data_IF_231673547061
#
_entry.id   IF_231673547061
#
_cell.length_a   1.000
_cell.length_b   1.000
_cell.length_c   1.000
_cell.angle_alpha   90.00
_cell.angle_beta   90.00
_cell.angle_gamma   90.00
#
_symmetry.space_group_name_H-M   'P 1'
#
loop_
_entity.id
_entity.type
_entity.pdbx_description
1 polymer ?
#
# COMPACT_ATOMS: atom_id res chain seq x y z
N UNK A 1 -11.02 11.45 3.98
CA UNK A 1 -9.75 11.09 2.38
C UNK A 1 -8.60 11.01 3.60
N UNK A 2 -8.02 10.27 2.66
CA UNK A 2 -6.37 10.15 3.02
C UNK A 2 -5.95 10.69 1.39
N UNK A 3 -4.44 11.39 1.63
CA UNK A 3 -3.47 11.51 0.16
C UNK A 3 -2.33 11.10 0.45
N UNK A 4 -1.50 11.07 -0.30
CA UNK A 4 0.75 11.14 -0.09
C UNK A 4 0.64 11.37 -1.61
N UNK A 5 2.06 11.31 -1.84
CA UNK A 5 2.54 11.31 -2.86
C UNK A 5 3.93 10.31 -2.50
N UNK A 6 3.24 9.66 -3.42
CA UNK A 6 4.49 8.33 -3.42
C UNK A 6 5.76 8.47 -4.60
N UNK A 7 7.13 8.43 -3.91
CA UNK A 7 7.85 8.47 -4.48
C UNK A 7 8.55 6.79 -5.36
N UNK A 8 8.31 6.34 -6.79
CA UNK A 8 8.69 5.57 -7.44
C UNK A 8 9.86 5.34 -6.87
N UNK A 9 10.45 3.93 -6.11
CA UNK A 9 11.91 3.93 -5.92
C UNK A 9 12.45 2.73 -7.34
N UNK A 10 13.86 3.18 -7.30
CA UNK A 10 14.83 1.93 -7.92
C UNK A 10 14.60 0.30 -7.06
N UNK A 11 14.36 -0.38 -8.30
CA UNK A 11 13.58 -1.71 -7.93
C UNK A 11 14.91 -2.61 -8.16
N UNK A 12 15.36 -3.45 -7.98
CA UNK A 12 16.05 -4.47 -7.71
C UNK A 12 16.16 -6.05 -7.30
N UNK A 13 16.26 -7.10 -7.93
CA UNK A 13 16.40 -8.34 -7.32
C UNK A 13 16.89 -8.42 -5.82
N UNK A 14 16.32 -8.67 -4.96
CA UNK A 14 17.21 -9.07 -3.81
C UNK A 14 18.38 -9.78 -3.54
N UNK A 15 18.95 -9.73 -2.35
CA UNK A 15 20.37 -10.23 -2.28
C UNK A 15 20.52 -11.82 -1.82
N UNK A 16 19.17 -11.73 -1.07
CA UNK A 16 19.25 -12.86 -0.36
C UNK A 16 17.55 -13.17 -0.27
N UNK A 17 16.77 -13.39 -1.48
CA UNK A 17 15.28 -13.89 -1.57
C UNK A 17 15.09 -14.95 -0.60
N UNK A 18 14.08 -15.01 -0.02
CA UNK A 18 13.50 -16.07 0.63
C UNK A 18 13.23 -17.35 -0.38
N UNK A 19 12.88 -17.37 -1.70
CA UNK A 19 12.84 -17.96 -2.65
C UNK A 19 13.27 -17.66 -4.11
N UNK A 20 13.93 -17.97 -5.26
CA UNK A 20 14.07 -17.20 -6.25
C UNK A 20 13.05 -17.48 -7.32
N UNK A 21 12.41 -16.50 -7.73
CA UNK A 21 11.36 -16.05 -8.85
C UNK A 21 11.76 -15.58 -9.95
N UNK A 22 10.62 -15.43 -11.06
CA UNK A 22 11.08 -15.42 -12.08
C UNK A 22 10.35 -13.83 -12.43
N UNK A 23 9.67 -13.35 -11.14
CA UNK A 23 8.92 -11.71 -10.73
C UNK A 23 9.14 -11.91 -9.46
N UNK A 24 9.41 -10.67 -9.09
CA UNK A 24 9.59 -9.94 -7.44
C UNK A 24 8.74 -8.72 -7.54
N UNK A 25 7.73 -8.95 -6.61
CA UNK A 25 6.51 -7.92 -6.49
C UNK A 25 5.99 -7.25 -5.11
N UNK A 26 5.65 -6.19 -5.45
CA UNK A 26 4.96 -5.47 -3.89
C UNK A 26 4.22 -4.71 -4.43
N UNK A 27 3.14 -4.06 -3.70
CA UNK A 27 2.48 -2.75 -3.67
C UNK A 27 2.84 -1.93 -2.74
N UNK A 28 2.34 -0.80 -3.08
CA UNK A 28 2.55 0.32 -2.33
C UNK A 28 1.70 1.42 -2.81
N UNK A 29 0.88 1.68 -1.51
CA UNK A 29 -0.26 2.53 -1.68
C UNK A 29 -0.65 2.72 -0.40
N UNK A 30 -1.95 3.44 -0.41
CA UNK A 30 -2.83 4.60 0.57
C UNK A 30 -3.59 3.83 0.88
N UNK A 31 -4.01 3.75 2.05
CA UNK A 31 -5.95 3.21 2.41
C UNK A 31 -6.60 3.83 3.46
N UNK A 32 -8.10 3.26 3.17
CA UNK A 32 -8.77 3.12 4.17
C UNK A 32 -9.24 1.87 5.11
N UNK A 33 -9.14 1.82 6.24
CA UNK A 33 -10.25 0.82 7.25
C UNK A 33 -9.41 -0.66 6.53
N UNK A 34 -8.21 -0.78 6.37
CA UNK A 34 -7.13 -1.86 6.11
C UNK A 34 -6.95 -2.85 7.69
N UNK A 35 -6.25 -1.94 8.26
CA UNK A 35 -6.20 -2.16 9.85
C UNK A 35 -7.02 -2.44 10.91
N UNK A 36 -7.62 -3.63 11.11
CA UNK A 36 -8.65 -2.58 12.40
C UNK A 36 -9.51 -4.42 12.74
N UNK A 37 -9.00 -4.56 14.38
CA UNK A 37 -9.59 -5.68 15.41
C UNK A 37 -11.22 -6.13 15.18
N UNK A 38 -12.19 -5.73 14.38
CA UNK A 38 -13.72 -5.77 15.15
C UNK A 38 -14.65 -6.49 14.50
N UNK A 39 -15.57 -6.91 15.32
CA UNK A 39 -16.53 -7.98 14.42
C UNK A 39 -17.32 -7.24 13.37
N UNK A 40 -16.99 -5.76 13.07
CA UNK A 40 -17.81 -4.98 11.99
C UNK A 40 -17.53 -5.35 10.98
N UNK A 41 -18.51 -5.82 9.39
CA UNK A 41 -18.18 -6.10 8.34
C UNK A 41 -17.80 -4.37 7.71
N UNK A 42 -16.83 -4.55 6.76
CA UNK A 42 -15.67 -2.79 6.98
C UNK A 42 -15.11 -3.70 5.37
N UNK A 43 -15.08 -2.91 4.51
CA UNK A 43 -14.08 -3.00 3.73
C UNK A 43 -12.88 -2.28 3.42
N UNK A 44 -11.81 -2.58 2.92
CA UNK A 44 -10.17 -1.67 2.61
C UNK A 44 -10.55 -1.31 1.06
N UNK A 45 -10.39 -0.10 1.30
CA UNK A 45 -10.65 0.88 -0.11
C UNK A 45 -8.92 1.58 -0.21
N UNK A 46 -8.26 1.02 -1.00
CA UNK A 46 -7.24 1.09 -1.30
C UNK A 46 -6.87 1.95 -2.99
N UNK A 47 -4.98 2.61 -3.20
CA UNK A 47 -4.88 2.88 -4.40
C UNK A 47 -3.60 2.88 -4.37
N UNK A 48 -3.02 2.50 -5.08
CA UNK A 48 -1.63 3.24 -5.29
C UNK A 48 -0.67 2.51 -6.99
N UNK A 49 0.55 2.09 -6.51
CA UNK A 49 1.34 1.12 -7.53
C UNK A 49 1.58 0.02 -7.11
N UNK A 50 1.75 -0.96 -7.77
CA UNK A 50 2.30 -2.39 -8.00
C UNK A 50 3.68 -2.33 -8.64
N UNK A 51 4.54 -2.58 -7.49
CA UNK A 51 6.12 -2.62 -8.71
C UNK A 51 6.28 -4.31 -8.95
N UNK A 52 7.16 -4.30 -9.61
CA UNK A 52 7.57 -5.51 -10.19
C UNK A 52 8.88 -5.58 -10.78
N UNK A 53 9.91 -6.41 -10.65
CA UNK A 53 11.08 -6.57 -11.08
C UNK A 53 11.40 -7.82 -11.38
N UNK A 54 12.12 -8.35 -13.19
CA UNK A 54 12.88 -9.45 -13.16
C UNK A 54 14.13 -9.74 -13.04
N UNK A 55 14.40 -10.73 -13.19
CA UNK A 55 16.05 -11.26 -12.68
C UNK A 55 17.41 -10.11 -13.66
N UNK A 56 16.63 -9.94 -15.12
CA UNK A 56 16.89 -9.24 -15.73
C UNK A 56 17.27 -7.69 -15.70
N UNK A 57 16.80 -7.17 -14.33
CA UNK A 57 16.73 -5.65 -14.29
C UNK A 57 15.52 -5.37 -14.70
N UNK A 58 14.76 -5.93 -15.15
CA UNK A 58 13.89 -4.90 -15.94
C UNK A 58 12.58 -4.66 -14.83
N UNK A 59 12.06 -3.53 -15.02
CA UNK A 59 10.96 -3.16 -13.56
C UNK A 59 9.79 -2.77 -14.14
N UNK A 60 8.68 -2.70 -13.86
CA UNK A 60 7.36 -2.38 -14.14
C UNK A 60 6.43 -1.79 -13.37
N UNK A 61 5.73 -0.23 -13.37
CA UNK A 61 5.26 0.06 -12.51
C UNK A 61 3.80 0.39 -12.77
N UNK A 62 2.51 -0.35 -12.62
CA UNK A 62 1.30 -0.08 -12.74
C UNK A 62 0.43 0.57 -11.73
N UNK A 63 -0.47 1.30 -12.00
CA UNK A 63 -1.52 1.93 -11.07
C UNK A 63 -2.43 1.20 -10.43
N UNK A 64 -3.19 1.26 -9.73
CA UNK A 64 -4.37 0.24 -8.78
C UNK A 64 -5.06 1.34 -8.22
N UNK A 65 -6.38 0.53 -7.96
CA UNK A 65 -7.09 0.72 -6.94
C UNK A 65 -7.80 -0.57 -6.43
N UNK A 66 -8.37 -0.70 -5.60
CA UNK A 66 -8.86 -1.59 -4.71
C UNK A 66 -10.20 -1.50 -3.79
N UNK A 67 -11.48 -2.21 -4.06
CA UNK A 67 -11.96 -2.27 -2.55
C UNK A 67 -12.60 -3.43 -2.27
N UNK A 68 -11.38 -3.94 -0.95
CA UNK A 68 -12.09 -5.30 -0.48
C UNK A 68 -13.37 -5.76 0.00
N UNK A 69 -13.46 -6.50 -0.46
CA UNK A 69 -12.94 -8.02 -1.43
C UNK A 69 -13.19 -8.16 -2.74
N UNK A 70 -13.23 -6.79 -3.43
CA UNK A 70 -13.35 -7.41 -4.83
C UNK A 70 -12.00 -7.09 -5.10
N UNK A 71 -11.38 -7.76 -6.18
CA UNK A 71 -10.37 -7.78 -6.87
C UNK A 71 -9.65 -6.36 -7.36
N UNK A 72 -8.46 -6.23 -7.52
CA UNK A 72 -7.83 -4.84 -7.79
C UNK A 72 -8.46 -4.51 -9.36
N UNK A 73 -8.26 -3.67 -9.28
CA UNK A 73 -8.15 -2.81 -11.07
C UNK A 73 -7.02 -2.39 -11.00
N UNK A 74 -6.49 -3.00 -12.31
CA UNK A 74 -5.45 -2.10 -12.91
C UNK A 74 -5.59 -0.99 -13.54
N UNK A 75 -4.54 0.05 -13.70
CA UNK A 75 -4.90 1.52 -14.25
C UNK A 75 -3.41 1.24 -15.54
N UNK A 76 -4.83 1.51 -16.33
CA UNK A 76 -3.85 0.79 -18.08
C UNK A 76 -2.59 2.41 -18.15
N UNK A 77 -0.94 1.87 -18.85
CA UNK A 77 -0.21 3.16 -19.09
C UNK A 77 -0.72 3.65 -20.03
N UNK A 78 -1.87 3.51 -20.86
CA UNK A 78 -1.90 4.77 -21.29
C UNK A 78 -2.96 5.47 -20.55
N UNK A 79 -3.57 5.46 -19.70
CA UNK A 79 -4.23 6.07 -18.66
C UNK A 79 -3.22 7.07 -17.73
N UNK A 80 -2.59 6.02 -17.43
CA UNK A 80 -1.73 6.71 -16.39
C UNK A 80 -0.17 5.94 -16.11
N UNK A 81 0.40 6.47 -17.39
CA UNK A 81 1.85 5.96 -17.43
C UNK A 81 2.69 6.05 -16.04
N UNK A 82 3.75 5.42 -15.40
CA UNK A 82 4.60 5.24 -14.19
C UNK A 82 5.80 4.88 -14.54
N UNK A 83 6.78 5.55 -14.47
CA UNK A 83 8.22 5.54 -14.41
C UNK A 83 9.09 5.04 -12.86
N UNK A 84 9.73 4.49 -13.14
CA UNK A 84 11.17 4.89 -11.63
C UNK A 84 10.86 6.64 -11.85
N UNK A 85 11.38 6.66 -10.21
CA UNK A 85 11.34 8.56 -10.30
C UNK A 85 10.10 9.24 -10.51
N UNK A 86 9.28 8.50 -10.72
CA UNK A 86 7.99 9.55 -10.70
C UNK A 86 7.45 9.82 -9.66
N UNK A 87 6.61 10.95 -9.23
CA UNK A 87 5.78 11.30 -7.98
C UNK A 87 4.34 11.10 -8.20
N UNK A 88 3.91 10.31 -8.04
CA UNK A 88 2.43 9.69 -7.96
C UNK A 88 1.53 10.20 -6.74
N UNK A 89 0.69 11.32 -6.64
CA UNK A 89 -0.12 11.85 -5.77
C UNK A 89 -1.53 11.29 -5.97
N UNK A 90 -1.82 10.52 -4.96
CA UNK A 90 -2.86 9.20 -4.74
C UNK A 90 -3.88 10.24 -3.39
N UNK A 91 -5.03 9.96 -3.97
CA UNK A 91 -5.90 10.53 -3.11
C UNK A 91 -7.41 9.37 -2.77
N UNK A 92 -7.38 9.05 -1.97
CA UNK A 92 -8.98 8.54 -1.83
C UNK A 92 -9.62 9.29 -0.78
N UNK A 93 -11.03 9.38 -1.18
CA UNK A 93 -12.27 10.00 -0.49
C UNK A 93 -13.48 8.67 0.07
N UNK A 94 -13.64 8.99 0.74
CA UNK A 94 -15.27 7.91 0.98
C UNK A 94 -16.18 9.28 1.11
N UNK A 95 -17.59 9.05 0.87
CA UNK A 95 -18.74 9.55 1.28
C UNK A 95 -19.73 8.46 1.37
N UNK A 96 -21.34 9.20 1.52
CA UNK A 96 -22.41 8.37 2.00
C UNK A 96 -21.80 7.13 3.29
N UNK A 97 -21.20 7.42 4.25
CA UNK A 97 -20.92 6.93 5.36
C UNK A 97 -19.66 5.18 5.13
N UNK A 98 -18.71 5.97 4.06
CA UNK A 98 -18.00 4.74 3.38
C UNK A 98 -18.72 3.88 2.33
N UNK A 99 -19.87 3.79 1.87
CA UNK A 99 -20.73 3.16 0.60
C UNK A 99 -20.64 3.48 -0.65
N UNK A 100 -19.59 4.60 -0.96
CA UNK A 100 -19.39 5.37 -2.31
C UNK A 100 -18.05 5.86 -2.07
N UNK A 101 -16.80 5.50 -2.86
CA UNK A 101 -15.45 6.21 -2.64
C UNK A 101 -14.79 6.37 -4.17
N UNK A 102 -14.03 7.42 -4.19
CA UNK A 102 -13.65 8.31 -5.11
C UNK A 102 -11.85 7.95 -4.92
N UNK A 103 -11.35 7.43 -6.03
CA UNK A 103 -9.63 7.41 -5.80
C UNK A 103 -9.23 8.54 -7.21
N UNK A 104 -8.05 9.27 -7.06
CA UNK A 104 -7.28 9.97 -7.83
C UNK A 104 -5.75 9.43 -8.13
N UNK A 105 -5.30 9.28 -9.27
CA UNK A 105 -4.17 9.23 -9.25
C UNK A 105 -3.97 9.93 -10.04
N UNK A 106 -2.49 10.84 -9.53
CA UNK A 106 -2.07 11.83 -10.39
C UNK A 106 -0.22 11.83 -10.68
N UNK A 107 0.13 11.83 -11.67
CA UNK A 107 1.95 11.78 -12.15
C UNK A 107 2.42 13.04 -12.04
N UNK A 108 2.49 13.63 -11.25
CA UNK A 108 3.12 15.24 -10.94
C UNK A 108 4.08 14.52 -12.00
N UNK A 109 4.89 14.03 -12.61
CA UNK A 109 5.60 14.40 -13.53
C UNK A 109 5.25 14.46 -15.11
N UNK A 110 4.47 13.76 -15.02
CA UNK A 110 3.56 13.60 -16.77
C UNK A 110 2.39 14.39 -16.46
N UNK A 111 1.72 14.80 -15.66
CA UNK A 111 0.21 15.40 -15.33
C UNK A 111 -0.85 14.61 -15.90
N UNK A 112 -0.29 13.30 -16.08
CA UNK A 112 -1.65 12.71 -16.11
C UNK A 112 -2.38 12.26 -14.75
N UNK A 113 -3.39 12.12 -15.18
CA UNK A 113 -4.56 12.28 -14.07
C UNK A 113 -5.53 11.20 -14.27
N UNK A 114 -5.67 9.89 -13.46
CA UNK A 114 -6.81 8.85 -13.62
C UNK A 114 -7.61 9.36 -12.69
N UNK A 115 -9.03 8.86 -12.73
CA UNK A 115 -9.77 9.23 -11.94
C UNK A 115 -10.86 8.05 -11.84
N UNK A 116 -11.53 7.31 -10.69
CA UNK A 116 -12.65 6.35 -10.60
C UNK A 116 -13.13 6.88 -9.55
N UNK A 117 -14.87 6.72 -9.84
CA UNK A 117 -15.52 6.36 -8.66
C UNK A 117 -16.77 5.13 -8.67
N UNK A 118 -16.59 4.98 -7.34
CA UNK A 118 -17.38 3.08 -7.22
C UNK A 118 -18.18 2.97 -6.05
N UNK A 119 -19.45 2.46 -5.83
CA UNK A 119 -19.58 1.67 -4.64
C UNK A 119 -19.03 0.81 -4.18
N UNK A 120 -18.97 0.74 -2.40
CA UNK A 120 -18.42 -0.13 -1.66
C UNK A 120 -18.99 -1.38 -2.44
N UNK A 121 -18.07 -2.49 -2.17
CA UNK A 121 -17.62 -3.82 -2.69
C UNK A 121 -19.48 -4.74 -2.32
N UNK A 122 -19.76 -5.21 -2.52
CA UNK A 122 -20.86 -6.15 -2.49
C UNK A 122 -20.91 -7.84 -3.06
N UNK A 123 -21.18 -8.78 -1.73
CA UNK A 123 -21.18 -10.12 -2.22
C UNK A 123 -22.71 -10.04 -2.56
N UNK A 124 -22.76 -11.56 -3.71
CA UNK A 124 -24.14 -11.68 -3.85
C UNK A 124 -24.49 -12.22 -2.18
N UNK A 125 -26.00 -12.15 -2.24
CA UNK A 125 -26.58 -12.52 -0.66
C UNK A 125 -25.48 -12.36 0.30
N UNK A 126 -24.96 -11.22 0.28
CA UNK A 126 -23.74 -11.33 1.50
C UNK A 126 -24.23 -10.08 1.95
N UNK A 127 -23.31 -9.32 2.86
CA UNK A 127 -23.27 -7.87 3.22
C UNK A 127 -22.34 -7.65 2.06
N UNK A 128 -22.67 -5.75 2.42
CA UNK A 128 -21.87 -4.98 1.80
C UNK A 128 -20.52 -4.16 2.71
N UNK A 129 -19.41 -3.88 1.89
CA UNK A 129 -18.44 -3.93 3.05
C UNK A 129 -17.94 -2.23 2.55
N UNK A 130 -18.55 -1.10 3.44
CA UNK A 130 -18.24 -0.25 3.75
C UNK A 130 -16.94 0.23 3.92
N UNK A 131 -15.70 1.45 3.55
CA UNK A 131 -14.67 2.10 3.89
C UNK A 131 -15.36 3.47 4.62
N UNK A 132 -15.42 3.70 6.04
CA UNK A 132 -15.68 4.67 6.48
C UNK A 132 -14.19 6.00 7.02
N UNK A 133 -13.33 5.34 6.68
CA UNK A 133 -11.98 5.67 6.74
C UNK A 133 -11.81 5.92 8.87
N UNK A 134 -12.35 5.10 9.48
CA UNK A 134 -11.64 4.93 10.93
C UNK A 134 -10.25 4.68 10.97
N UNK A 135 -9.68 4.15 9.77
CA UNK A 135 -8.29 4.01 9.92
C UNK A 135 -7.78 4.63 8.54
N UNK A 136 -6.53 5.69 8.52
CA UNK A 136 -5.86 5.62 7.17
C UNK A 136 -4.20 5.03 7.37
N UNK A 137 -3.91 4.42 6.08
CA UNK A 137 -2.93 4.06 6.34
C UNK A 137 -2.09 4.15 4.85
N UNK A 138 -0.21 3.83 5.62
CA UNK A 138 0.52 4.29 4.00
C UNK A 138 1.34 3.01 4.08
N UNK A 139 1.01 2.08 2.98
CA UNK A 139 1.90 0.92 3.45
C UNK A 139 2.65 0.27 1.82
N UNK A 140 3.63 -0.62 2.11
CA UNK A 140 4.24 -1.27 1.66
C UNK A 140 4.41 -2.88 1.87
N UNK A 141 3.73 -3.44 1.09
CA UNK A 141 3.01 -4.72 1.23
C UNK A 141 3.61 -6.36 -0.03
N UNK A 142 3.98 -7.24 0.70
CA UNK A 142 4.42 -8.29 -0.24
C UNK A 142 2.27 -8.90 0.09
N UNK A 143 1.73 -8.20 -1.55
CA UNK A 143 0.43 -9.02 -2.13
C UNK A 143 0.56 -10.39 -2.08
N UNK A 144 -0.61 -10.82 -2.09
CA UNK A 144 -1.21 -12.12 -2.13
C UNK A 144 -1.98 -12.66 -3.23
N UNK A 145 -2.05 -13.74 -3.34
CA UNK A 145 -2.73 -14.51 -3.98
C UNK A 145 -3.85 -15.48 -3.09
N UNK A 146 -4.92 -15.14 -3.19
CA UNK A 146 -6.12 -15.45 -2.13
C UNK A 146 -5.71 -16.97 -2.06
N UNK A 147 -4.80 -17.91 -3.06
CA UNK A 147 -4.58 -19.39 -2.61
C UNK A 147 -3.28 -19.96 -3.01
N UNK A 148 -2.06 -18.65 -3.21
CA UNK A 148 -1.24 -19.44 -3.65
C UNK A 148 -0.11 -18.35 -2.16
N UNK A 149 1.37 -19.24 -3.19
CA UNK A 149 2.61 -17.78 -2.42
C UNK A 149 2.45 -16.61 -2.21
N UNK A 150 2.59 -16.06 -1.15
CA UNK A 150 3.03 -14.31 -0.73
C UNK A 150 4.53 -14.00 -2.22
N UNK A 151 4.07 -12.95 -2.62
CA UNK A 151 4.88 -12.38 -3.45
C UNK A 151 6.30 -12.11 -3.07
N UNK A 152 7.45 -12.77 -3.61
CA UNK A 152 8.84 -12.20 -3.28
C UNK A 152 8.77 -11.08 -3.20
N UNK A 153 9.26 -10.34 -2.47
CA UNK A 153 9.48 -8.55 -2.26
C UNK A 153 10.72 -8.38 -3.05
N UNK A 154 10.86 -7.38 -4.05
CA UNK A 154 11.66 -7.06 -4.52
C UNK A 154 12.64 -5.67 -3.66
N UNK A 155 13.93 -5.82 -3.89
CA UNK A 155 14.64 -5.07 -2.94
C UNK A 155 14.52 -3.25 -3.75
N UNK A 156 13.33 -2.68 -2.95
CA UNK A 156 12.89 -1.23 -3.88
C UNK A 156 13.74 -0.08 -2.99
N UNK A 157 15.19 -0.74 -2.08
CA UNK A 157 15.77 0.30 -1.44
C UNK A 157 15.15 1.12 -0.14
N UNK A 158 14.78 2.59 -0.50
CA UNK A 158 13.54 2.99 0.33
C UNK A 158 12.48 3.38 -0.75
N UNK A 159 11.40 3.34 0.13
CA UNK A 159 9.94 3.98 -0.26
C UNK A 159 9.80 5.01 0.28
N UNK A 160 9.08 6.23 -0.26
CA UNK A 160 8.46 7.45 0.45
C UNK A 160 7.44 7.85 0.13
N UNK A 161 6.51 8.04 1.19
CA UNK A 161 5.60 8.90 0.86
C UNK A 161 5.56 10.19 1.71
N UNK A 162 5.39 11.40 0.28
CA UNK A 162 5.59 12.42 1.43
C UNK A 162 4.04 13.48 1.39
N UNK A 163 4.03 14.41 1.81
CA UNK A 163 2.69 14.89 2.31
C UNK A 163 1.50 13.82 2.92
N UNK A 164 1.74 12.90 3.50
CA UNK A 164 1.03 12.26 3.77
C UNK A 164 0.18 12.71 5.23
N UNK A 165 -1.26 12.54 4.85
CA UNK A 165 -2.30 13.05 5.76
C UNK A 165 -3.56 12.49 5.79
N UNK A 166 -4.15 12.16 6.48
CA UNK A 166 -5.96 11.53 6.70
C UNK A 166 -6.51 13.20 7.06
N UNK A 167 -7.68 13.58 6.03
CA UNK A 167 -8.48 14.62 6.92
C UNK A 167 -10.12 14.05 6.97
N UNK A 168 -10.73 14.25 7.75
CA UNK A 168 -12.02 13.91 8.37
C UNK A 168 -12.86 15.14 7.63
N UNK A 169 -14.44 14.82 7.58
CA UNK A 169 -15.25 15.50 6.48
C UNK A 169 -15.51 16.99 7.59
N UNK A 170 -15.04 17.52 8.65
CA UNK A 170 -15.04 18.59 9.14
C UNK A 170 -13.69 19.39 8.76
N UNK A 171 -12.48 19.00 7.81
CA UNK A 171 -11.68 19.28 7.60
C UNK A 171 -10.46 18.86 8.22
N UNK A 172 -10.83 18.40 9.01
CA UNK A 172 -9.39 18.25 10.60
C UNK A 172 -8.54 17.00 10.10
N UNK A 173 -7.34 17.65 9.84
CA UNK A 173 -5.90 16.49 9.25
C UNK A 173 -5.34 16.32 10.47
N UNK A 174 -4.92 14.66 10.35
CA UNK A 174 -4.07 13.90 10.98
C UNK A 174 -2.70 13.15 9.93
N UNK A 175 -1.25 13.56 10.98
CA UNK A 175 -0.49 12.81 10.01
C UNK A 175 -0.34 11.24 10.46
N UNK A 176 0.31 10.57 9.51
CA UNK A 176 0.77 9.39 10.08
C UNK A 176 1.66 9.33 11.66
N UNK A 177 1.19 8.36 12.50
CA UNK A 177 1.43 8.80 13.68
C UNK A 177 1.08 9.22 14.84
N UNK A 178 -0.15 9.71 14.69
CA UNK A 178 -0.98 10.92 15.03
C UNK A 178 -2.10 9.65 15.73
N UNK A 179 -2.55 8.86 15.20
CA UNK A 179 -3.02 7.10 15.20
C UNK A 179 -3.09 6.96 16.74
N UNK A 180 -4.29 6.41 17.72
CA UNK A 180 -3.61 5.91 18.80
C UNK A 180 -2.51 4.71 18.79
N UNK A 181 -2.02 4.63 20.14
CA UNK A 181 -0.58 4.06 20.61
C UNK A 181 -0.85 2.37 19.99
N UNK A 182 -2.13 2.22 20.02
CA UNK A 182 -2.49 1.03 19.24
C UNK A 182 -2.46 0.57 17.71
N UNK A 183 -2.89 1.67 16.88
CA UNK A 183 -3.10 1.48 15.92
C UNK A 183 -2.32 2.61 15.08
N UNK A 184 -1.07 3.29 15.38
CA UNK A 184 0.04 4.00 14.97
C UNK A 184 1.18 3.10 14.75
N UNK A 185 0.95 1.66 14.88
CA UNK A 185 2.03 0.89 14.73
C UNK A 185 2.72 0.96 13.62
N UNK A 186 4.27 1.41 13.79
CA UNK A 186 4.96 0.81 12.46
C UNK A 186 4.89 -0.65 12.36
N UNK A 187 4.46 -1.37 11.52
CA UNK A 187 4.32 -2.82 11.49
C UNK A 187 5.63 -2.72 10.67
N UNK A 188 5.97 -3.91 10.29
CA UNK A 188 7.27 -4.91 9.73
C UNK A 188 7.12 -6.10 9.27
N UNK A 189 7.25 -6.29 8.14
CA UNK A 189 7.15 -7.81 7.04
C UNK A 189 8.28 -8.95 7.76
N UNK A 190 7.81 -9.16 9.02
CA UNK A 190 8.64 -10.35 9.58
C UNK A 190 8.24 -12.13 8.96
N UNK A 191 8.96 -12.76 7.77
CA UNK A 191 9.26 -14.14 7.88
C UNK A 191 9.45 -15.02 9.10
N UNK A 192 8.47 -15.75 9.56
CA UNK A 192 8.65 -16.67 10.85
C UNK A 192 9.30 -17.82 10.73
N UNK A 193 9.35 -18.36 9.86
CA UNK A 193 10.14 -19.84 8.71
C UNK A 193 11.56 -19.22 8.80
N UNK A 194 12.27 -17.64 8.23
CA UNK A 194 13.48 -17.56 7.56
C UNK A 194 13.67 -16.47 9.02
N UNK A 195 13.11 -16.09 10.21
CA UNK A 195 13.43 -14.88 11.14
C UNK A 195 13.41 -13.78 10.32
N UNK A 196 13.37 -13.40 8.79
CA UNK A 196 14.29 -12.39 8.39
C UNK A 196 13.08 -11.19 8.23
N UNK A 197 13.60 -10.05 9.14
CA UNK A 197 13.40 -8.92 8.77
C UNK A 197 13.08 -8.05 7.32
N UNK A 198 12.20 -7.98 6.96
CA UNK A 198 11.99 -7.14 5.31
C UNK A 198 12.15 -5.68 5.23
N UNK A 199 11.55 -5.32 6.11
CA UNK A 199 11.58 -3.98 6.25
C UNK A 199 11.51 -2.83 7.45
N UNK A 200 11.84 -1.52 7.36
CA UNK A 200 11.93 -0.90 8.35
C UNK A 200 11.24 0.38 8.31
N UNK A 201 10.04 0.83 8.68
CA UNK A 201 9.48 2.15 8.47
C UNK A 201 10.10 2.97 9.95
N UNK A 202 10.26 4.56 9.28
CA UNK A 202 10.35 5.74 9.80
C UNK A 202 9.37 6.70 9.61
N UNK A 203 8.97 7.31 10.70
CA UNK A 203 7.87 8.69 10.14
C UNK A 203 8.37 9.74 10.82
N UNK A 204 8.19 10.61 10.09
CA UNK A 204 8.54 12.18 10.67
C UNK A 204 7.82 13.16 9.85
N UNK A 205 6.95 14.01 10.57
CA UNK A 205 5.71 14.52 10.34
C UNK A 205 4.88 13.96 9.05
N UNK A 206 4.61 14.38 8.32
CA UNK A 206 4.12 14.00 6.72
C UNK A 206 4.91 13.50 5.91
N UNK A 207 6.32 12.38 6.54
CA UNK A 207 6.82 11.78 5.86
C UNK A 207 6.69 10.50 6.23
N UNK A 208 6.60 9.47 4.98
CA UNK A 208 6.88 8.09 5.50
C UNK A 208 7.71 7.82 4.84
N UNK A 209 8.46 6.86 5.32
CA UNK A 209 9.68 6.17 4.66
C UNK A 209 9.83 4.65 5.12
N UNK A 210 9.32 3.60 4.04
CA UNK A 210 9.47 2.46 4.35
C UNK A 210 10.78 1.42 3.30
N UNK A 211 12.12 0.81 4.22
CA UNK A 211 13.06 0.57 3.79
C UNK A 211 13.21 -1.00 3.64
N UNK A 212 13.76 -1.21 2.14
CA UNK A 212 13.74 -2.73 2.19
C UNK A 212 14.74 -3.05 3.19
N UNK A 213 15.19 -4.14 3.62
CA UNK A 213 15.95 -4.67 4.65
C UNK A 213 15.93 -6.36 4.74
N UNK A 214 17.11 -7.05 4.79
CA UNK A 214 17.51 -8.43 4.69
C UNK A 214 18.36 -8.75 6.17
N UNK A 215 17.51 -8.45 7.42
CA UNK A 215 17.89 -8.46 8.55
C UNK A 215 17.35 -9.62 9.23
N UNK A 216 18.36 -10.99 9.27
CA UNK A 216 18.21 -12.03 10.42
C UNK A 216 18.27 -11.56 11.63
N UNK A 217 17.25 -11.75 12.00
CA UNK A 217 16.57 -12.11 13.46
C UNK A 217 17.53 -12.86 14.39
N UNK A 218 18.36 -12.30 15.57
CA UNK A 218 18.66 -13.59 16.64
C UNK A 218 17.91 -13.87 16.94
N UNK A 219 18.33 -15.46 16.91
CA UNK A 219 18.11 -16.24 17.56
C UNK A 219 17.80 -15.83 19.00
N UNK A 220 16.72 -16.09 20.27
CA UNK A 220 16.84 -16.02 21.55
C UNK A 220 17.65 -17.12 22.09
N UNK A 221 18.26 -16.92 22.87
CA UNK A 221 19.29 -18.16 22.95
C UNK A 221 18.31 -18.26 24.29
N UNK A 222 18.19 -19.39 24.23
CA UNK A 222 17.43 -20.28 25.40
C UNK A 222 18.00 -19.97 26.56
N UNK A 223 17.45 -19.21 27.23
CA UNK A 223 17.68 -19.08 28.72
C UNK A 223 17.79 -20.25 29.37
#
# INVERSE_FOLDING_TARGET
>A
MAEATLVMPHLSTPHKPHKKVDEYTASFWIGLDGVLSSNIVRGLWQAGVIMSVWPNGTAKYTGFHEWIPDSPIDVSSSKLAISEGDHIHVILKTTNNGYHGSTTLINLNTSQTYTHDQDAANLWHGPTFPSQGATAEWIVEAGTYLNTTQYVLPNWGTASFLNARACNEKGKCSLPGDGNKHQGQITAVLWNDTKTLYTQSCIKGDHVSVKYIEKQQPSKAKA
#
